data_IF_110191367305
#
_entry.id   IF_110191367305
#
_cell.length_a   1.000
_cell.length_b   1.000
_cell.length_c   1.000
_cell.angle_alpha   90.00
_cell.angle_beta   90.00
_cell.angle_gamma   90.00
#
_symmetry.space_group_name_H-M   'P 1'
#
loop_
_entity.id
_entity.type
_entity.pdbx_description
1 polymer ?
#
# COMPACT_ATOMS: atom_id res chain seq x y z
N UNK A 1 -1.39 -27.18 8.34
CA UNK A 1 -0.69 -26.26 8.87
C UNK A 1 -1.36 -27.30 10.50
N UNK A 2 -0.46 -28.05 11.06
CA UNK A 2 -0.38 -28.71 12.37
C UNK A 2 -1.53 -28.39 13.57
N UNK A 3 -2.22 -29.01 14.16
CA UNK A 3 -3.32 -28.60 15.01
C UNK A 3 -2.21 -28.32 16.23
N UNK A 4 -2.13 -27.39 16.77
CA UNK A 4 -0.62 -27.01 18.24
C UNK A 4 -1.45 -26.64 19.12
N UNK A 5 -2.20 -27.80 19.98
CA UNK A 5 -2.56 -27.49 21.10
C UNK A 5 -2.45 -26.35 22.18
N UNK A 6 -2.40 -25.93 23.61
CA UNK A 6 -2.39 -25.10 24.51
C UNK A 6 -1.11 -26.94 25.26
N UNK A 7 -0.44 -26.55 25.95
CA UNK A 7 0.62 -26.95 26.78
C UNK A 7 -0.07 -26.92 28.19
N UNK A 8 0.34 -28.29 28.37
CA UNK A 8 -0.95 -28.95 29.84
C UNK A 8 0.26 -28.94 30.43
N UNK A 9 0.02 -28.27 31.87
CA UNK A 9 0.79 -27.75 33.12
C UNK A 9 0.24 -28.56 33.81
N UNK A 10 1.32 -29.65 35.07
CA UNK A 10 1.34 -30.14 36.20
C UNK A 10 1.98 -30.04 37.15
N UNK A 11 1.80 -30.25 38.40
CA UNK A 11 2.67 -29.97 39.56
C UNK A 11 4.25 -31.05 39.34
N UNK A 12 5.06 -30.69 39.41
CA UNK A 12 6.12 -31.70 39.62
C UNK A 12 6.95 -32.04 38.35
N UNK A 13 5.85 -31.33 37.17
CA UNK A 13 6.64 -31.08 35.91
C UNK A 13 7.76 -30.90 35.33
N UNK A 14 8.86 -31.76 35.12
CA UNK A 14 10.14 -31.26 34.75
C UNK A 14 9.92 -30.08 33.71
N UNK A 15 10.74 -28.76 33.55
CA UNK A 15 10.88 -27.81 32.74
C UNK A 15 11.73 -28.12 31.11
N UNK A 16 10.97 -28.10 30.12
CA UNK A 16 11.68 -28.00 28.94
C UNK A 16 11.50 -26.89 28.38
N UNK A 17 12.73 -26.68 27.28
CA UNK A 17 12.59 -25.81 26.32
C UNK A 17 11.22 -25.88 25.41
N UNK A 18 11.15 -27.09 25.05
CA UNK A 18 9.74 -27.38 24.28
C UNK A 18 8.55 -26.46 24.61
N UNK A 19 8.35 -26.49 26.06
CA UNK A 19 7.40 -26.11 26.77
C UNK A 19 7.21 -24.67 26.27
N UNK A 20 7.99 -23.46 26.57
CA UNK A 20 7.75 -22.06 26.17
C UNK A 20 8.05 -22.32 24.94
N UNK A 21 8.95 -22.76 24.09
CA UNK A 21 7.96 -22.81 22.82
C UNK A 21 6.86 -22.66 22.01
N UNK A 22 6.35 -23.90 22.56
CA UNK A 22 5.17 -24.11 22.10
C UNK A 22 3.85 -23.18 22.51
N UNK A 23 4.40 -22.28 23.89
CA UNK A 23 3.38 -21.96 24.22
C UNK A 23 3.72 -20.52 23.90
N UNK A 24 4.83 -20.29 23.72
CA UNK A 24 4.79 -18.61 22.67
C UNK A 24 4.79 -18.59 21.47
N UNK A 25 4.87 -19.46 20.12
CA UNK A 25 4.08 -19.86 19.16
C UNK A 25 2.65 -20.53 19.43
N UNK A 26 1.60 -20.99 20.35
CA UNK A 26 0.33 -20.65 20.39
C UNK A 26 -0.15 -19.62 20.60
N UNK A 27 0.84 -18.49 21.70
CA UNK A 27 0.10 -17.18 21.64
C UNK A 27 0.32 -16.25 20.32
N UNK A 28 1.66 -16.49 19.44
CA UNK A 28 1.32 -15.63 18.47
C UNK A 28 0.55 -16.05 17.58
N UNK A 29 0.06 -17.58 17.69
CA UNK A 29 -0.67 -17.82 16.18
C UNK A 29 -1.59 -17.04 17.25
N UNK A 30 -2.83 -17.38 18.35
CA UNK A 30 -3.70 -16.66 18.48
C UNK A 30 -3.75 -14.81 18.33
N UNK A 31 -3.09 -14.24 18.65
CA UNK A 31 -2.93 -12.60 18.21
C UNK A 31 -2.77 -12.47 16.56
N UNK A 32 -2.31 -13.39 15.87
CA UNK A 32 -2.56 -13.97 14.31
C UNK A 32 -4.02 -13.74 13.78
N UNK A 33 -4.46 -14.45 14.43
CA UNK A 33 -5.93 -15.01 14.72
C UNK A 33 -6.88 -14.09 14.54
N UNK A 34 -6.43 -13.25 16.09
CA UNK A 34 -7.21 -12.40 16.60
C UNK A 34 -7.05 -11.09 15.86
N UNK A 35 -6.09 -10.65 15.01
CA UNK A 35 -5.75 -9.56 13.74
C UNK A 35 -6.12 -9.86 12.52
N UNK A 36 -6.40 -11.19 12.14
CA UNK A 36 -7.16 -11.78 10.83
C UNK A 36 -8.42 -11.66 10.59
N UNK A 37 -9.60 -11.74 12.39
CA UNK A 37 -10.64 -11.51 12.31
C UNK A 37 -11.13 -10.19 11.85
N UNK A 38 -10.41 -9.32 12.04
CA UNK A 38 -10.68 -7.84 12.28
C UNK A 38 -10.66 -7.76 10.76
N UNK A 39 -10.07 -7.89 9.70
CA UNK A 39 -9.81 -7.74 8.26
C UNK A 39 -8.89 -9.10 7.57
N UNK A 40 -9.34 -9.32 6.83
CA UNK A 40 -8.30 -10.62 5.52
C UNK A 40 -7.08 -9.90 5.38
N UNK A 41 -6.82 -8.54 5.00
CA UNK A 41 -5.92 -7.88 4.81
C UNK A 41 -5.24 -7.55 6.09
N UNK A 42 -5.20 -7.69 6.97
CA UNK A 42 -4.19 -7.35 8.28
C UNK A 42 -2.69 -7.73 8.04
N UNK A 43 -1.97 -7.72 6.99
CA UNK A 43 -0.90 -8.15 6.20
C UNK A 43 -0.20 -6.96 5.74
N UNK A 44 1.11 -6.91 5.86
CA UNK A 44 2.16 -5.99 4.51
C UNK A 44 2.77 -4.95 5.29
N UNK A 45 3.31 -4.00 4.49
CA UNK A 45 4.09 -3.03 4.42
C UNK A 45 4.08 -2.08 4.83
N UNK A 46 4.51 -2.07 6.33
CA UNK A 46 4.58 -0.11 7.47
C UNK A 46 5.55 0.56 6.92
N UNK A 47 7.02 -0.08 6.80
CA UNK A 47 8.20 0.48 6.57
C UNK A 47 8.82 0.12 5.27
N UNK A 48 9.40 1.02 4.99
CA UNK A 48 10.28 0.04 3.25
C UNK A 48 10.86 1.38 2.57
N UNK A 49 12.32 0.88 2.95
CA UNK A 49 13.62 2.00 2.05
C UNK A 49 14.09 1.02 1.15
N UNK A 50 15.02 1.44 0.14
CA UNK A 50 15.54 1.08 -0.75
C UNK A 50 16.73 1.63 -0.18
N UNK A 51 18.20 1.14 -0.78
CA UNK A 51 19.63 2.01 -0.80
C UNK A 51 19.36 1.95 -2.28
N UNK A 52 19.28 3.40 -2.96
CA UNK A 52 19.35 3.67 -4.39
C UNK A 52 20.78 3.71 -5.01
N UNK A 53 21.43 4.02 -3.76
CA UNK A 53 23.14 3.81 -4.29
C UNK A 53 23.70 2.39 -4.87
N UNK A 54 23.49 1.83 -4.13
CA UNK A 54 23.89 0.03 -3.89
C UNK A 54 22.93 -0.09 -5.42
N UNK A 55 21.64 0.03 -5.59
CA UNK A 55 20.69 -0.57 -6.44
C UNK A 55 21.47 0.38 -8.32
N UNK A 56 21.62 0.98 -7.91
CA UNK A 56 22.60 1.78 -9.42
C UNK A 56 24.07 1.18 -9.60
N UNK A 57 24.56 0.62 -8.45
CA UNK A 57 25.49 -0.41 -9.02
C UNK A 57 25.24 -1.89 -8.97
N UNK A 58 24.12 -2.34 -9.14
CA UNK A 58 23.73 -3.63 -9.52
C UNK A 58 23.35 -4.33 -8.35
N UNK A 59 23.17 -3.59 -7.25
CA UNK A 59 22.59 -4.84 -6.17
C UNK A 59 21.46 -4.05 -5.06
N UNK A 60 20.84 -5.27 -4.75
CA UNK A 60 19.72 -4.78 -4.14
C UNK A 60 19.63 -5.20 -2.70
N UNK A 61 19.72 -3.46 -2.28
CA UNK A 61 19.54 -3.67 -0.41
C UNK A 61 18.85 -2.74 0.38
N UNK A 62 18.61 -2.86 1.37
CA UNK A 62 17.00 -2.45 1.86
C UNK A 62 17.75 -1.78 3.03
N UNK A 63 17.88 -0.42 3.22
CA UNK A 63 18.25 0.47 4.47
C UNK A 63 17.09 0.64 5.52
N UNK A 64 15.68 0.09 5.56
CA UNK A 64 14.57 -0.21 6.09
C UNK A 64 13.45 -0.97 6.00
N UNK A 65 13.26 -2.18 6.64
CA UNK A 65 12.34 -2.83 6.42
C UNK A 65 11.80 -3.18 7.76
N UNK A 66 9.81 -2.82 7.23
CA UNK A 66 8.78 -3.33 8.79
C UNK A 66 7.85 -3.63 8.06
N UNK A 67 7.52 -5.15 8.02
CA UNK A 67 6.52 -5.86 7.66
C UNK A 67 5.60 -7.05 8.21
N UNK A 68 4.39 -6.81 7.90
CA UNK A 68 4.16 -7.81 9.02
C UNK A 68 3.88 -8.95 7.74
N UNK A 69 4.18 -10.11 8.12
CA UNK A 69 3.91 -11.29 7.28
C UNK A 69 2.35 -12.15 7.36
N UNK A 70 1.56 -12.57 5.93
CA UNK A 70 0.32 -13.12 6.29
C UNK A 70 0.57 -14.17 7.41
N UNK A 71 1.73 -14.73 7.76
CA UNK A 71 1.62 -15.83 9.48
C UNK A 71 1.53 -14.75 10.34
N UNK A 72 1.60 -13.74 10.27
CA UNK A 72 1.13 -12.77 11.79
C UNK A 72 2.43 -11.96 12.26
N UNK A 73 3.58 -12.87 11.34
CA UNK A 73 5.09 -12.21 12.25
C UNK A 73 5.25 -10.92 11.62
N UNK A 74 5.98 -9.73 12.73
CA UNK A 74 6.04 -8.92 12.58
C UNK A 74 7.60 -8.80 12.70
N UNK A 75 8.36 -8.16 11.11
CA UNK A 75 9.51 -7.93 11.21
C UNK A 75 9.89 -6.34 11.27
N UNK A 76 10.89 -6.10 12.33
CA UNK A 76 10.99 -4.81 12.29
C UNK A 76 12.69 -4.43 11.98
N UNK A 77 13.47 -4.39 11.09
CA UNK A 77 14.49 -4.03 11.13
C UNK A 77 15.21 -2.46 10.25
N UNK A 78 16.21 -2.15 10.89
CA UNK A 78 17.25 -2.54 11.45
C UNK A 78 16.83 -2.06 13.29
N UNK A 79 15.58 -1.96 13.16
CA UNK A 79 15.55 -1.78 14.81
C UNK A 79 15.62 -2.78 15.89
N UNK A 80 15.15 -4.27 15.69
CA UNK A 80 15.21 -4.99 16.58
C UNK A 80 16.01 -6.68 15.41
N UNK A 81 15.86 -6.34 14.19
CA UNK A 81 15.98 -7.69 13.19
C UNK A 81 16.99 -7.15 12.93
N UNK A 82 18.10 -8.16 11.70
CA UNK A 82 18.82 -7.78 10.75
C UNK A 82 18.15 -7.40 9.21
N UNK A 83 18.88 -6.51 9.45
CA UNK A 83 17.97 -6.65 7.35
C UNK A 83 18.92 -7.54 6.75
N UNK A 84 17.45 -7.94 5.91
CA UNK A 84 18.13 -9.11 4.68
C UNK A 84 19.00 -9.08 4.02
N UNK A 85 19.97 -9.76 3.63
CA UNK A 85 21.61 -9.43 3.00
C UNK A 85 21.03 -9.46 1.08
N UNK A 86 22.22 -8.75 0.75
CA UNK A 86 21.89 -7.85 -0.04
C UNK A 86 21.68 -8.89 -1.51
N UNK A 87 20.89 -8.87 -2.81
CA UNK A 87 21.07 -9.45 -3.94
C UNK A 87 22.05 -8.75 -5.27
N UNK A 88 22.82 -9.66 -5.74
CA UNK A 88 23.43 -9.20 -7.01
C UNK A 88 22.20 -9.23 -7.99
N UNK A 89 22.20 -8.30 -8.96
CA UNK A 89 20.98 -8.10 -9.94
C UNK A 89 21.99 -8.58 -11.04
N UNK A 90 22.80 -8.47 -11.05
CA UNK A 90 23.87 -8.59 -12.54
C UNK A 90 24.00 -10.15 -12.71
N UNK A 91 23.74 -11.17 -12.21
CA UNK A 91 22.98 -13.39 -12.59
C UNK A 91 21.58 -12.82 -13.15
N UNK A 92 21.01 -11.90 -13.06
CA UNK A 92 19.12 -11.98 -13.57
C UNK A 92 19.29 -11.58 -15.24
N UNK A 93 18.45 -12.42 -15.32
CA UNK A 93 17.86 -12.35 -16.96
C UNK A 93 17.66 -11.15 -17.49
N UNK A 94 18.34 -11.15 -19.16
CA UNK A 94 18.36 -9.76 -19.63
C UNK A 94 16.96 -9.07 -19.99
N UNK A 95 16.38 -10.00 -20.04
CA UNK A 95 14.64 -9.35 -20.37
C UNK A 95 13.69 -9.54 -19.10
N UNK A 96 13.40 -8.57 -18.88
CA UNK A 96 11.83 -9.20 -18.56
C UNK A 96 12.03 -7.65 -17.09
N UNK A 97 10.53 -7.55 -16.24
CA UNK A 97 10.51 -7.19 -15.18
C UNK A 97 10.83 -8.37 -13.80
N UNK A 98 11.21 -7.73 -12.89
CA UNK A 98 11.76 -8.87 -11.56
C UNK A 98 11.25 -8.35 -10.64
N UNK A 99 10.62 -9.28 -10.07
CA UNK A 99 9.86 -8.67 -8.48
C UNK A 99 10.17 -9.79 -7.60
N UNK A 100 10.26 -8.79 -6.64
CA UNK A 100 11.44 -9.01 -5.50
C UNK A 100 10.38 -9.15 -4.37
N UNK A 101 10.55 -10.53 -3.26
CA UNK A 101 9.86 -10.77 -2.60
C UNK A 101 10.84 -10.72 -1.43
N UNK A 102 10.12 -10.33 0.01
CA UNK A 102 10.72 -10.35 0.97
C UNK A 102 10.38 -11.74 2.16
N UNK A 103 10.97 -12.39 2.49
CA UNK A 103 10.83 -13.90 2.89
C UNK A 103 11.14 -14.37 4.23
N UNK A 104 10.51 -15.21 4.61
CA UNK A 104 10.65 -15.60 6.21
C UNK A 104 10.63 -17.01 6.02
N UNK A 105 11.12 -17.75 6.50
CA UNK A 105 11.25 -19.55 6.34
C UNK A 105 10.21 -19.25 7.24
N UNK A 106 9.73 -20.62 6.70
CA UNK A 106 8.69 -21.10 7.82
C UNK A 106 9.18 -22.25 8.82
N UNK A 107 8.15 -22.51 9.96
CA UNK A 107 8.97 -23.13 11.01
C UNK A 107 8.58 -25.06 10.36
N UNK A 108 9.79 -26.13 10.28
CA UNK A 108 9.48 -27.14 9.90
C UNK A 108 9.94 -28.15 11.14
N UNK A 109 8.79 -29.01 11.98
CA UNK A 109 8.96 -29.37 12.55
C UNK A 109 10.44 -30.22 12.83
N UNK A 110 10.80 -31.07 13.53
CA UNK A 110 12.12 -31.87 13.41
C UNK A 110 13.29 -31.57 12.82
N UNK A 111 13.23 -30.08 12.26
CA UNK A 111 14.26 -29.44 12.12
C UNK A 111 15.22 -28.11 12.86
N UNK A 112 16.21 -27.89 13.09
CA UNK A 112 16.77 -26.94 13.65
C UNK A 112 15.81 -25.75 13.05
N UNK A 113 15.21 -24.77 13.87
CA UNK A 113 14.51 -23.25 14.02
C UNK A 113 15.83 -22.19 13.38
N UNK A 114 17.15 -21.60 14.08
CA UNK A 114 17.62 -21.00 14.00
C UNK A 114 19.41 -21.55 13.70
N UNK A 115 19.95 -20.24 12.54
CA UNK A 115 21.52 -20.79 12.81
C UNK A 115 22.46 -19.46 13.78
N UNK A 116 23.26 -20.02 13.67
CA UNK A 116 24.94 -19.14 14.55
C UNK A 116 24.83 -17.28 13.62
N UNK A 117 25.05 -16.70 14.59
CA UNK A 117 25.38 -15.18 13.81
C UNK A 117 26.46 -15.23 12.94
N UNK A 118 27.52 -16.53 12.59
CA UNK A 118 28.41 -15.88 11.74
C UNK A 118 27.91 -17.03 10.97
N UNK A 119 27.03 -17.66 10.49
CA UNK A 119 26.77 -18.72 9.71
C UNK A 119 26.11 -18.04 8.48
N UNK A 120 26.59 -18.16 6.84
CA UNK A 120 26.55 -17.38 6.07
C UNK A 120 24.82 -17.69 5.67
N UNK A 121 24.00 -16.20 6.05
CA UNK A 121 22.37 -16.35 5.50
C UNK A 121 21.97 -16.21 4.20
N UNK A 122 21.91 -17.79 3.71
CA UNK A 122 21.34 -18.21 2.57
C UNK A 122 19.31 -18.11 3.04
N UNK A 123 18.73 -17.46 3.98
CA UNK A 123 17.31 -17.72 3.98
C UNK A 123 16.98 -19.44 4.82
N UNK A 124 18.00 -20.23 4.93
CA UNK A 124 17.32 -21.78 5.33
C UNK A 124 17.00 -21.73 6.37
N UNK A 125 16.97 -20.68 7.43
CA UNK A 125 16.09 -21.01 8.88
C UNK A 125 15.90 -19.90 9.03
N UNK A 126 14.95 -19.82 10.04
CA UNK A 126 13.66 -18.73 10.22
C UNK A 126 14.26 -17.91 11.27
N UNK A 127 15.28 -18.21 12.36
CA UNK A 127 15.98 -17.31 13.51
C UNK A 127 17.27 -16.99 12.89
N UNK A 128 18.02 -16.22 13.44
CA UNK A 128 19.04 -16.10 14.08
C UNK A 128 19.14 -15.70 15.28
N UNK A 129 20.74 -16.49 15.79
CA UNK A 129 21.24 -16.71 17.03
C UNK A 129 21.71 -15.48 17.39
N UNK A 130 21.21 -14.17 18.41
CA UNK A 130 22.06 -12.67 18.76
C UNK A 130 22.55 -13.18 20.45
N UNK A 131 22.67 -12.61 20.50
CA UNK A 131 23.38 -12.43 22.28
C UNK A 131 23.31 -10.55 22.94
N UNK A 132 22.39 -10.80 24.10
CA UNK A 132 22.32 -9.09 24.53
C UNK A 132 22.14 -9.49 25.70
N UNK A 133 22.87 -8.42 26.49
CA UNK A 133 22.92 -8.36 27.88
C UNK A 133 21.88 -7.21 27.96
N UNK A 134 20.67 -8.01 28.69
CA UNK A 134 19.53 -7.34 29.51
C UNK A 134 19.83 -6.95 31.07
N UNK A 135 19.36 -5.69 31.82
CA UNK A 135 18.91 -6.14 32.60
C UNK A 135 17.83 -6.50 33.42
N UNK A 136 18.35 -6.75 35.21
CA UNK A 136 17.23 -7.42 35.64
C UNK A 136 15.96 -6.74 35.54
N UNK A 137 14.33 -7.07 35.37
CA UNK A 137 13.69 -5.95 35.06
C UNK A 137 12.71 -5.43 36.64
N UNK A 138 13.03 -6.41 37.58
CA UNK A 138 12.80 -6.12 38.79
C UNK A 138 13.52 -5.20 39.63
N UNK A 139 15.07 -5.67 39.58
CA UNK A 139 16.10 -4.94 40.29
C UNK A 139 17.07 -4.17 39.73
N UNK A 140 16.94 -4.26 38.39
CA UNK A 140 17.77 -3.38 37.73
C UNK A 140 18.99 -2.98 37.34
N UNK A 141 19.96 -4.06 38.39
CA UNK A 141 21.26 -3.60 38.95
C UNK A 141 22.20 -4.94 38.28
N UNK A 142 21.44 -6.07 38.25
CA UNK A 142 22.31 -7.00 37.72
C UNK A 142 21.99 -7.14 36.19
N UNK A 143 23.19 -7.18 35.28
CA UNK A 143 22.59 -7.47 33.91
C UNK A 143 23.11 -9.04 33.84
N UNK A 144 22.55 -9.69 32.80
CA UNK A 144 22.70 -10.95 31.97
C UNK A 144 22.95 -10.83 30.95
N UNK A 145 23.66 -11.87 30.30
CA UNK A 145 23.64 -12.08 28.67
C UNK A 145 22.60 -13.02 28.29
N UNK A 146 21.77 -12.93 27.79
CA UNK A 146 20.45 -14.17 27.43
C UNK A 146 20.55 -13.96 25.72
N UNK A 147 20.94 -15.57 25.10
CA UNK A 147 20.95 -15.91 23.94
C UNK A 147 19.22 -15.64 23.24
N UNK A 148 19.17 -14.41 22.43
CA UNK A 148 18.11 -14.07 21.88
C UNK A 148 17.86 -14.74 20.36
N UNK A 149 17.06 -14.56 19.41
CA UNK A 149 16.13 -14.85 18.54
C UNK A 149 15.88 -13.65 17.61
N UNK A 150 16.78 -13.62 16.50
CA UNK A 150 16.50 -12.53 15.58
C UNK A 150 15.65 -13.21 14.52
N UNK A 151 14.74 -12.26 13.51
CA UNK A 151 14.23 -12.86 12.09
C UNK A 151 15.53 -13.16 11.30
N UNK A 152 15.43 -14.07 10.63
CA UNK A 152 16.24 -14.50 9.60
C UNK A 152 15.63 -13.92 8.32
N UNK A 153 15.26 -13.06 7.96
CA UNK A 153 14.50 -12.59 6.60
C UNK A 153 15.70 -13.21 5.12
N UNK A 154 15.18 -12.97 4.08
CA UNK A 154 15.83 -13.03 3.08
C UNK A 154 14.92 -12.51 1.63
N UNK A 155 15.69 -11.94 1.01
CA UNK A 155 15.63 -11.62 -0.70
C UNK A 155 14.64 -12.66 -1.56
N UNK A 156 14.07 -12.76 -1.95
CA UNK A 156 13.74 -13.66 -2.97
C UNK A 156 13.43 -12.92 -4.58
N UNK A 157 13.86 -13.85 -5.59
CA UNK A 157 13.44 -13.08 -6.81
C UNK A 157 12.88 -14.25 -7.91
N UNK A 158 12.66 -13.31 -8.99
CA UNK A 158 12.57 -14.54 -10.59
C UNK A 158 13.37 -15.77 -10.61
N UNK A 159 13.27 -16.63 -10.67
CA UNK A 159 14.05 -18.17 -10.05
C UNK A 159 14.16 -18.57 -8.58
N UNK A 160 14.12 -18.24 -8.33
CA UNK A 160 14.15 -18.59 -6.33
C UNK A 160 12.65 -19.26 -6.27
N UNK A 161 12.59 -20.41 -5.25
CA UNK A 161 11.62 -21.04 -4.55
C UNK A 161 10.62 -20.70 -3.82
N UNK A 162 9.31 -19.78 -3.71
CA UNK A 162 8.80 -19.22 -2.79
C UNK A 162 8.29 -20.11 -1.40
N UNK A 163 8.30 -21.84 -2.40
CA UNK A 163 7.63 -22.72 -0.93
C UNK A 163 8.47 -23.26 0.03
N UNK A 164 7.58 -22.93 0.94
CA UNK A 164 8.03 -23.44 2.39
C UNK A 164 8.72 -21.95 3.31
N UNK A 165 8.60 -20.93 2.56
CA UNK A 165 8.43 -19.50 3.21
C UNK A 165 7.35 -18.85 3.30
N UNK A 166 7.11 -18.10 4.10
CA UNK A 166 5.80 -16.51 4.20
C UNK A 166 6.44 -15.92 3.53
N UNK A 167 6.01 -14.65 2.98
CA UNK A 167 6.86 -13.71 1.70
C UNK A 167 5.69 -12.49 1.53
N UNK A 168 6.32 -11.66 1.31
CA UNK A 168 5.51 -10.65 1.00
C UNK A 168 6.27 -9.76 -0.45
N UNK A 169 5.29 -9.23 -1.46
CA UNK A 169 6.34 -8.64 -2.26
C UNK A 169 6.45 -7.26 -2.12
N UNK A 170 7.85 -7.01 -2.21
CA UNK A 170 7.90 -5.44 -1.93
C UNK A 170 8.55 -4.33 -2.73
N UNK A 171 8.90 -4.95 -3.82
CA UNK A 171 9.43 -4.03 -5.19
C UNK A 171 9.12 -5.27 -6.30
N UNK A 172 8.63 -4.35 -7.97
CA UNK A 172 9.06 -4.32 -8.72
C UNK A 172 9.89 -3.85 -9.54
N UNK A 173 11.24 -4.24 -10.39
CA UNK A 173 12.33 -3.57 -10.38
C UNK A 173 12.04 -3.69 -12.09
N UNK A 174 12.57 -2.47 -13.17
CA UNK A 174 12.35 -2.48 -14.49
C UNK A 174 13.70 -2.40 -14.71
N UNK A 175 14.27 -2.66 -15.94
CA UNK A 175 15.64 -2.12 -16.44
C UNK A 175 15.13 -0.75 -17.18
N UNK A 176 16.16 0.18 -16.49
CA UNK A 176 16.39 1.66 -17.19
C UNK A 176 17.28 1.18 -18.78
N UNK A 177 17.16 2.85 -18.71
CA UNK A 177 17.64 3.21 -20.47
C UNK A 177 19.59 2.87 -20.03
N UNK A 178 19.71 3.14 -19.27
CA UNK A 178 21.28 2.76 -19.08
C UNK A 178 21.52 1.63 -18.88
N UNK A 179 20.61 0.55 -19.03
CA UNK A 179 21.17 -1.26 -19.02
C UNK A 179 21.05 -1.52 -17.15
N UNK A 180 21.00 -0.82 -16.44
CA UNK A 180 21.12 -1.12 -14.45
C UNK A 180 19.26 -1.37 -14.82
N UNK A 181 19.09 -1.15 -13.67
CA UNK A 181 17.63 -1.67 -12.83
C UNK A 181 17.40 -0.54 -11.72
N UNK A 182 15.64 0.14 -11.77
CA UNK A 182 15.25 0.98 -11.49
C UNK A 182 13.77 0.37 -10.65
N UNK A 183 13.49 0.67 -9.29
CA UNK A 183 12.56 0.59 -8.73
C UNK A 183 10.98 1.06 -9.69
N UNK A 184 10.07 0.35 -10.02
CA UNK A 184 8.55 0.59 -10.81
C UNK A 184 7.42 1.79 -9.82
N UNK A 185 8.14 2.46 -9.23
CA UNK A 185 7.45 3.32 -8.00
C UNK A 185 6.18 3.62 -8.96
N UNK A 186 5.60 3.97 -9.94
CA UNK A 186 4.40 3.87 -10.55
C UNK A 186 3.37 3.08 -10.63
N UNK A 187 4.02 2.23 -11.09
CA UNK A 187 3.03 0.81 -11.44
C UNK A 187 3.37 -0.11 -10.68
N UNK A 188 3.64 -0.54 -9.74
CA UNK A 188 3.86 -1.55 -8.15
C UNK A 188 3.62 -0.44 -7.23
N UNK A 189 3.05 -1.51 -5.98
CA UNK A 189 2.49 -0.87 -4.34
C UNK A 189 2.91 -2.57 -3.82
N UNK A 190 3.23 -3.04 -3.16
CA UNK A 190 3.31 -4.08 -2.28
C UNK A 190 2.10 -4.14 -1.27
N UNK A 191 1.50 -4.98 -1.10
CA UNK A 191 0.77 -4.98 0.00
C UNK A 191 0.58 -3.95 1.35
N UNK A 192 0.54 -3.07 1.66
CA UNK A 192 0.44 -2.14 2.84
C UNK A 192 -0.61 -2.46 3.55
N UNK A 193 0.21 -1.95 4.94
CA UNK A 193 -1.21 -1.92 6.38
C UNK A 193 -1.86 -0.75 6.28
N UNK A 194 -0.83 0.78 5.70
CA UNK A 194 -1.27 2.07 5.79
C UNK A 194 -0.77 2.76 4.62
N UNK A 195 -1.88 3.85 4.26
CA UNK A 195 -1.48 4.79 3.44
C UNK A 195 -0.49 5.28 3.16
N UNK A 196 0.05 5.71 4.09
CA UNK A 196 1.60 6.47 4.47
C UNK A 196 2.39 5.73 3.79
N UNK A 197 2.36 4.14 4.05
CA UNK A 197 3.45 3.18 3.99
C UNK A 197 4.07 2.87 2.36
N UNK A 198 3.33 3.67 1.33
CA UNK A 198 3.69 3.70 -0.05
C UNK A 198 3.38 5.07 -0.50
N UNK A 199 4.12 5.57 -1.49
CA UNK A 199 3.16 7.07 -1.78
C UNK A 199 2.06 6.64 -2.71
N UNK A 200 1.90 6.09 -3.48
CA UNK A 200 0.52 5.72 -4.04
C UNK A 200 -0.69 5.81 -4.30
N UNK A 201 -1.06 5.15 -2.76
CA UNK A 201 -2.79 5.70 -2.62
C UNK A 201 -2.11 7.04 -1.65
N UNK A 202 -1.56 7.89 -1.33
CA UNK A 202 -1.67 9.09 -0.43
C UNK A 202 -1.73 9.89 -1.75
N UNK A 203 -0.53 9.87 -3.08
CA UNK A 203 -0.51 10.75 -4.65
C UNK A 203 -2.25 10.31 -5.10
N UNK A 204 -2.76 9.29 -5.23
CA UNK A 204 -3.80 9.15 -5.86
C UNK A 204 -5.11 10.12 -4.48
N UNK A 205 -5.01 9.90 -3.82
CA UNK A 205 -5.68 10.93 -2.55
C UNK A 205 -5.55 12.20 -3.34
N UNK A 206 -4.66 12.81 -3.10
CA UNK A 206 -3.99 14.03 -2.61
C UNK A 206 -4.39 14.79 -4.46
N UNK A 207 -4.19 14.19 -5.71
CA UNK A 207 -5.01 14.28 -7.00
C UNK A 207 -6.55 14.90 -6.87
N UNK A 208 -7.13 13.68 -5.88
CA UNK A 208 -8.82 13.60 -6.25
C UNK A 208 -9.18 14.83 -5.33
N UNK A 209 -8.52 15.14 -4.18
CA UNK A 209 -9.30 15.67 -3.27
C UNK A 209 -9.62 17.14 -3.80
N UNK A 210 -8.07 17.55 -4.79
CA UNK A 210 -8.41 18.92 -5.32
C UNK A 210 -9.18 18.86 -6.51
N UNK A 211 -9.34 17.99 -7.14
CA UNK A 211 -10.03 17.77 -8.28
C UNK A 211 -12.22 17.66 -7.50
N UNK A 212 -12.20 16.72 -6.55
CA UNK A 212 -13.10 17.35 -6.14
C UNK A 212 -13.53 18.74 -5.39
N UNK A 213 -12.57 19.28 -5.17
CA UNK A 213 -12.20 20.41 -4.23
C UNK A 213 -13.05 22.33 -5.51
N UNK A 214 -12.16 21.50 -6.70
CA UNK A 214 -12.19 22.21 -8.07
C UNK A 214 -14.06 22.32 -8.56
N UNK A 215 -14.46 20.65 -8.56
CA UNK A 215 -15.49 20.61 -8.81
C UNK A 215 -16.38 21.24 -8.07
N UNK A 216 -16.68 21.00 -7.07
CA UNK A 216 -17.37 21.32 -5.95
C UNK A 216 -17.53 22.64 -6.25
N UNK A 217 -16.80 23.51 -6.52
CA UNK A 217 -16.59 25.47 -6.61
C UNK A 217 -17.65 25.39 -8.18
N UNK A 218 -16.77 24.99 -8.88
CA UNK A 218 -17.21 25.10 -10.18
C UNK A 218 -19.12 24.84 -10.04
N UNK A 219 -19.48 23.54 -9.63
CA UNK A 219 -21.07 23.32 -9.67
C UNK A 219 -21.32 23.97 -8.56
N UNK A 220 -21.12 24.71 -7.63
CA UNK A 220 -21.28 25.74 -6.49
C UNK A 220 -21.74 26.91 -7.00
N UNK A 221 -21.14 27.60 -8.07
CA UNK A 221 -21.22 28.59 -8.88
C UNK A 221 -22.26 28.81 -9.43
N UNK A 222 -22.86 27.47 -9.96
CA UNK A 222 -24.37 27.51 -11.09
C UNK A 222 -25.54 27.46 -9.89
N UNK A 223 -25.26 27.50 -8.23
CA UNK A 223 -26.73 27.68 -7.84
C UNK A 223 -27.35 29.31 -7.72
N UNK A 224 -28.36 29.10 -7.66
CA UNK A 224 -29.14 30.57 -8.04
C UNK A 224 -29.23 30.89 -6.58
N UNK A 225 -28.69 32.39 -6.12
CA UNK A 225 -28.78 32.80 -4.72
C UNK A 225 -29.94 33.79 -5.11
N UNK A 226 -30.72 33.47 -3.88
CA UNK A 226 -31.50 34.27 -3.61
C UNK A 226 -31.67 35.05 -2.69
N UNK A 227 -32.37 36.36 -1.96
CA UNK A 227 -32.12 36.60 -0.61
C UNK A 227 -32.28 35.57 0.62
N UNK A 228 -31.67 35.57 1.42
CA UNK A 228 -31.62 34.97 2.23
C UNK A 228 -30.34 33.62 2.28
N UNK A 229 -29.88 33.82 1.57
CA UNK A 229 -28.68 32.56 1.70
C UNK A 229 -28.91 30.91 1.52
N UNK A 230 -30.20 31.12 1.11
CA UNK A 230 -30.66 29.39 0.64
C UNK A 230 -30.53 29.09 -0.38
N UNK A 231 -29.88 28.35 -0.56
CA UNK A 231 -29.91 27.47 -2.26
C UNK A 231 -31.36 26.48 -2.55
N UNK A 232 -31.49 27.29 -3.95
CA UNK A 232 -32.84 26.74 -4.48
C UNK A 232 -32.60 25.95 -5.51
N UNK A 233 -33.08 25.06 -5.97
CA UNK A 233 -32.54 23.70 -7.01
C UNK A 233 -34.11 23.66 -7.85
N UNK A 234 -34.09 23.88 -8.91
CA UNK A 234 -35.21 24.01 -9.59
C UNK A 234 -35.72 22.59 -10.43
N UNK A 235 -36.77 22.08 -10.51
CA UNK A 235 -36.83 20.72 -11.42
C UNK A 235 -35.76 20.46 -12.52
N UNK A 236 -35.71 21.47 -13.11
CA UNK A 236 -34.58 21.58 -14.67
C UNK A 236 -33.26 21.04 -13.75
N UNK A 237 -33.00 21.29 -12.63
CA UNK A 237 -31.81 21.52 -12.19
C UNK A 237 -31.50 20.18 -11.09
N UNK A 238 -32.47 19.39 -11.44
CA UNK A 238 -32.42 17.87 -10.23
C UNK A 238 -30.87 17.20 -10.28
N UNK A 239 -30.41 16.72 -11.56
CA UNK A 239 -29.72 16.42 -12.19
C UNK A 239 -27.99 17.04 -11.48
N UNK A 240 -27.63 18.33 -11.39
CA UNK A 240 -27.05 19.43 -10.75
C UNK A 240 -27.03 18.80 -9.38
N UNK A 241 -27.87 19.39 -8.61
CA UNK A 241 -28.45 18.77 -7.04
C UNK A 241 -27.54 17.25 -6.93
N UNK A 242 -27.93 16.36 -7.57
CA UNK A 242 -27.37 14.99 -7.23
C UNK A 242 -26.18 15.11 -7.42
N UNK A 243 -25.52 15.77 -8.31
CA UNK A 243 -23.81 15.45 -8.56
C UNK A 243 -23.49 16.60 -7.62
N UNK A 244 -23.65 17.70 -7.66
CA UNK A 244 -23.21 18.42 -6.05
C UNK A 244 -22.93 17.45 -4.92
N UNK A 245 -24.05 17.76 -4.33
CA UNK A 245 -24.73 16.26 -3.17
C UNK A 245 -23.56 15.11 -3.41
N UNK A 246 -23.50 14.58 -4.25
CA UNK A 246 -22.04 13.31 -4.80
C UNK A 246 -20.70 13.89 -4.45
N UNK A 247 -20.32 15.30 -4.98
CA UNK A 247 -19.10 15.46 -4.89
C UNK A 247 -19.23 15.87 -3.36
N UNK A 248 -19.80 16.56 -2.55
CA UNK A 248 -20.05 17.22 -1.45
C UNK A 248 -19.66 15.90 -0.08
N UNK A 249 -20.79 15.09 -0.74
CA UNK A 249 -20.22 14.16 -0.05
C UNK A 249 -18.93 13.35 -0.07
N UNK A 250 -18.54 13.16 -0.91
CA UNK A 250 -17.43 12.42 -1.17
C UNK A 250 -16.08 13.46 -0.62
N UNK A 251 -16.23 14.44 -0.74
CA UNK A 251 -15.17 15.25 -0.09
C UNK A 251 -14.66 15.21 1.52
N UNK A 252 -15.25 15.25 2.67
CA UNK A 252 -15.01 15.18 4.02
C UNK A 252 -14.47 13.37 3.75
N UNK A 253 -15.16 12.94 3.16
CA UNK A 253 -14.11 11.22 3.19
C UNK A 253 -13.07 10.94 2.83
N UNK A 254 -12.53 11.66 1.47
CA UNK A 254 -11.63 11.65 1.19
C UNK A 254 -10.22 12.36 1.98
N UNK A 255 -10.90 13.46 2.40
CA UNK A 255 -10.07 14.58 3.73
C UNK A 255 -9.63 13.54 4.57
N UNK A 256 -10.98 12.98 5.16
CA UNK A 256 -10.70 12.29 6.41
C UNK A 256 -9.50 10.76 6.14
N UNK A 257 -9.54 10.43 5.28
CA UNK A 257 -8.91 9.47 4.93
C UNK A 257 -7.03 10.11 4.68
N UNK A 258 -6.52 10.93 4.26
CA UNK A 258 -5.73 11.64 3.91
C UNK A 258 -5.06 12.13 5.31
N UNK A 259 -6.38 12.94 6.17
CA UNK A 259 -5.43 13.16 7.63
C UNK A 259 -5.24 12.10 8.42
N UNK A 260 -5.54 10.72 8.25
CA UNK A 260 -5.61 9.76 8.72
C UNK A 260 -4.55 8.78 8.39
N UNK A 261 -3.43 9.04 7.61
CA UNK A 261 -2.46 8.01 6.96
C UNK A 261 -2.29 6.50 7.41
N UNK A 262 -2.47 6.24 8.73
CA UNK A 262 -2.32 5.41 9.35
C UNK A 262 -3.92 4.31 9.33
N UNK A 263 -4.56 4.52 8.25
CA UNK A 263 -5.49 3.79 7.70
C UNK A 263 -5.29 2.92 6.74
N UNK A 264 -6.10 1.65 6.54
CA UNK A 264 -5.81 0.65 5.53
C UNK A 264 -5.88 1.33 4.19
N UNK A 265 -5.24 0.68 3.21
CA UNK A 265 -5.22 0.94 1.52
C UNK A 265 -6.82 0.56 1.05
N UNK A 266 -7.65 -0.63 1.53
CA UNK A 266 -8.92 -0.70 1.01
C UNK A 266 -9.58 0.43 1.18
N UNK A 267 -9.68 0.83 2.05
CA UNK A 267 -10.49 2.04 2.79
C UNK A 267 -10.64 3.28 1.47
N UNK A 268 -9.10 3.78 1.06
CA UNK A 268 -9.08 3.83 -0.32
C UNK A 268 -10.17 3.42 -1.63
N UNK A 269 -9.65 2.20 -1.57
CA UNK A 269 -10.40 1.46 -2.48
C UNK A 269 -11.77 1.40 -2.31
N UNK A 270 -12.65 1.33 -1.40
CA UNK A 270 -14.07 1.29 -1.26
C UNK A 270 -14.86 2.89 -1.34
N UNK A 271 -13.83 3.72 -1.04
CA UNK A 271 -14.38 5.12 -1.55
C UNK A 271 -14.05 5.41 -2.81
N UNK A 272 -13.13 5.21 -3.36
CA UNK A 272 -13.10 5.47 -4.96
C UNK A 272 -13.98 4.46 -5.77
N UNK A 273 -14.38 3.04 -5.25
CA UNK A 273 -15.42 2.53 -6.37
C UNK A 273 -17.16 2.90 -5.19
N UNK A 274 -17.26 3.74 -4.95
CA UNK A 274 -18.61 3.86 -4.38
C UNK A 274 -19.14 5.34 -5.28
N UNK A 275 -17.19 5.85 -5.36
CA UNK A 275 -17.79 7.27 -5.99
C UNK A 275 -18.11 7.21 -7.45
N UNK A 276 -16.97 6.09 -7.94
CA UNK A 276 -17.14 5.71 -9.29
C UNK A 276 -18.22 5.38 -9.65
N UNK A 277 -19.32 4.32 -8.63
CA UNK A 277 -20.71 3.97 -9.24
C UNK A 277 -21.51 5.01 -8.72
N UNK A 278 -20.99 6.14 -7.77
CA UNK A 278 -22.23 7.18 -8.17
C UNK A 278 -22.27 7.83 -9.17
N UNK A 279 -21.22 8.06 -9.51
CA UNK A 279 -20.60 9.07 -10.90
C UNK A 279 -21.22 8.77 -12.05
N UNK A 280 -21.24 7.22 -11.96
CA UNK A 280 -21.88 6.39 -13.68
C UNK A 280 -23.12 6.26 -13.27
N UNK A 281 -23.98 6.77 -12.42
CA UNK A 281 -25.12 7.21 -12.67
C UNK A 281 -25.30 8.30 -13.51
N UNK A 282 -24.39 9.31 -13.62
CA UNK A 282 -24.53 10.68 -14.69
C UNK A 282 -23.88 10.28 -15.96
N UNK A 283 -23.46 9.16 -16.74
CA UNK A 283 -22.49 8.91 -17.78
C UNK A 283 -22.33 7.48 -18.11
N UNK A 284 -22.86 7.30 -19.80
CA UNK A 284 -22.69 6.02 -20.40
C UNK A 284 -21.42 5.06 -20.20
N UNK A 285 -19.97 5.96 -20.07
CA UNK A 285 -18.39 5.86 -20.45
C UNK A 285 -18.42 4.75 -19.74
N UNK A 286 -19.25 4.36 -19.13
CA UNK A 286 -18.38 3.37 -17.88
C UNK A 286 -19.53 2.29 -17.17
N UNK A 287 -20.02 1.00 -17.04
CA UNK A 287 -20.38 0.33 -16.14
C UNK A 287 -19.62 -0.39 -14.90
N UNK A 288 -20.84 -0.68 -13.95
CA UNK A 288 -20.89 -1.27 -12.62
C UNK A 288 -19.83 -2.60 -12.71
N UNK A 289 -19.97 -3.34 -14.18
CA UNK A 289 -18.86 -4.81 -14.06
C UNK A 289 -17.17 -3.82 -14.56
N UNK A 290 -16.86 -2.65 -14.28
CA UNK A 290 -15.55 -2.63 -14.85
C UNK A 290 -14.89 -1.55 -13.54
N UNK A 291 -15.96 -1.90 -12.56
CA UNK A 291 -15.16 -1.63 -10.93
C UNK A 291 -14.53 -3.06 -10.75
N UNK A 292 -13.14 -3.01 -10.83
CA UNK A 292 -12.02 -4.30 -10.61
C UNK A 292 -12.47 -4.35 -8.72
N UNK A 293 -12.23 -5.63 -8.73
CA UNK A 293 -11.97 -6.58 -7.09
C UNK A 293 -10.71 -5.79 -6.36
N UNK A 294 -10.96 -5.69 -5.31
CA UNK A 294 -9.75 -5.62 -4.37
C UNK A 294 -8.74 -6.95 -4.49
N UNK A 295 -7.40 -6.67 -4.66
CA UNK A 295 -6.75 -7.38 -4.57
C UNK A 295 -5.43 -6.93 -3.74
N UNK A 296 -5.16 -6.96 -2.65
CA UNK A 296 -4.61 -6.93 -2.13
C UNK A 296 -3.25 -6.81 -2.19
N UNK A 297 -2.37 -8.43 -2.76
CA UNK A 297 -1.15 -8.49 -3.11
C UNK A 297 -0.99 -7.56 -4.55
N UNK A 298 -1.77 -7.11 -4.91
CA UNK A 298 -1.58 -6.15 -6.65
C UNK A 298 -2.58 -5.41 -6.61
N UNK A 299 -2.14 -4.45 -5.04
CA UNK A 299 -3.44 -3.34 -5.23
C UNK A 299 -3.04 -2.08 -6.03
N UNK A 300 -1.96 -1.72 -6.74
CA UNK A 300 -1.46 -0.86 -7.49
C UNK A 300 -2.60 -0.54 -8.83
N UNK A 301 -2.82 -1.65 -9.25
CA UNK A 301 -3.30 -2.01 -10.40
C UNK A 301 -4.78 -1.82 -10.53
N UNK A 302 -5.36 -1.90 -9.42
CA UNK A 302 -7.04 -2.13 -8.99
C UNK A 302 -7.22 -0.17 -8.55
N UNK A 303 -6.08 0.50 -7.96
CA UNK A 303 -6.69 1.75 -7.39
C UNK A 303 -6.06 2.35 -8.65
N UNK A 304 -5.03 2.37 -9.52
CA UNK A 304 -4.68 3.24 -10.57
C UNK A 304 -5.61 3.22 -11.50
N UNK A 305 -6.34 2.05 -11.94
CA UNK A 305 -7.65 2.06 -12.73
C UNK A 305 -8.97 2.88 -12.45
N UNK A 306 -9.29 2.52 -10.70
CA UNK A 306 -10.40 3.06 -10.22
C UNK A 306 -10.27 4.68 -10.32
N UNK A 307 -9.06 5.02 -9.92
CA UNK A 307 -8.67 6.79 -10.08
C UNK A 307 -8.83 7.00 -11.58
N UNK A 308 -8.56 6.39 -12.56
CA UNK A 308 -8.32 6.49 -13.91
C UNK A 308 -10.03 6.52 -14.27
N UNK A 309 -10.73 5.89 -14.03
CA UNK A 309 -12.65 6.28 -13.66
C UNK A 309 -13.05 7.06 -13.73
N UNK A 310 -12.54 7.56 -12.00
CA UNK A 310 -13.12 8.51 -11.19
C UNK A 310 -12.62 9.70 -12.25
N UNK A 311 -11.32 9.97 -12.26
CA UNK A 311 -11.01 11.26 -13.45
C UNK A 311 -11.59 11.63 -14.36
N UNK A 312 -11.80 10.26 -15.11
CA UNK A 312 -12.71 10.46 -16.25
C UNK A 312 -14.00 10.99 -15.94
N UNK A 313 -15.11 10.37 -15.24
CA UNK A 313 -16.89 11.08 -14.88
C UNK A 313 -16.15 11.78 -14.09
N UNK A 314 -15.50 12.38 -13.50
CA UNK A 314 -15.41 13.33 -13.27
C UNK A 314 -14.97 14.83 -14.11
N UNK A 315 -14.66 14.63 -15.07
CA UNK A 315 -14.64 15.46 -16.40
C UNK A 315 -15.67 15.23 -17.30
N UNK A 316 -16.17 14.17 -17.56
CA UNK A 316 -17.46 14.24 -18.21
C UNK A 316 -19.09 14.68 -18.18
N UNK A 317 -18.99 14.36 -16.44
CA UNK A 317 -19.98 14.77 -15.66
C UNK A 317 -20.13 16.34 -15.42
N UNK A 318 -18.84 16.73 -15.37
CA UNK A 318 -18.92 18.32 -15.07
C UNK A 318 -18.15 18.96 -16.46
N UNK A 319 -19.07 18.96 -17.06
CA UNK A 319 -18.08 20.28 -18.40
C UNK A 319 -17.34 21.29 -17.62
N UNK A 320 -16.45 21.38 -18.76
CA UNK A 320 -15.52 22.88 -18.09
C UNK A 320 -16.26 23.59 -19.43
N UNK A 321 -16.70 25.17 -18.75
CA UNK A 321 -17.16 26.19 -19.37
C UNK A 321 -15.99 26.59 -20.75
N UNK A 322 -16.08 26.13 -22.06
CA UNK A 322 -15.43 26.64 -23.24
C UNK A 322 -16.82 27.75 -23.96
N UNK A 323 -16.76 28.53 -23.77
CA UNK A 323 -17.26 29.97 -25.09
C UNK A 323 -16.79 29.06 -26.00
N UNK A 324 -17.52 28.67 -27.54
CA UNK A 324 -17.27 28.52 -28.99
C UNK A 324 -17.05 30.33 -29.38
N UNK A 325 -15.56 30.52 -29.61
CA UNK A 325 -15.46 31.56 -30.16
C UNK A 325 -15.57 31.71 -31.71
N UNK A 326 -16.32 31.48 -32.51
CA UNK A 326 -16.12 31.24 -34.01
C UNK A 326 -15.47 32.74 -34.26
N UNK A 327 -13.64 32.05 -35.04
CA UNK A 327 -13.21 33.37 -35.67
C UNK A 327 -13.49 32.96 -37.23
N UNK A 328 -14.17 34.28 -37.53
CA UNK A 328 -14.61 34.81 -38.91
C UNK A 328 -13.50 34.61 -39.41
N UNK A 329 -12.83 34.07 -40.37
CA UNK A 329 -11.32 34.76 -41.47
C UNK A 329 -12.04 35.31 -42.31
N UNK A 330 -11.46 36.50 -41.81
CA UNK A 330 -11.77 37.58 -43.32
C UNK A 330 -10.74 37.67 -44.28
N UNK A 331 -10.64 37.15 -45.41
CA UNK A 331 -9.72 36.71 -46.06
C UNK A 331 -9.13 38.36 -46.77
N UNK A 332 -7.79 38.61 -47.26
CA UNK A 332 -7.14 40.21 -46.67
C UNK A 332 -7.06 41.06 -47.93
N UNK A 333 -6.89 42.26 -47.07
CA UNK A 333 -5.59 43.23 -47.83
C UNK A 333 -5.20 43.92 -46.50
N UNK A 334 -5.03 44.01 -45.54
CA UNK A 334 -4.58 43.87 -44.15
C UNK A 334 -4.94 43.21 -43.01
N UNK A 335 -3.89 42.49 -42.24
CA UNK A 335 -4.17 41.44 -41.14
C UNK A 335 -4.51 42.47 -39.68
N UNK A 336 -5.84 43.14 -39.60
CA UNK A 336 -6.52 43.45 -38.39
C UNK A 336 -7.29 42.04 -37.70
N UNK A 337 -7.00 41.94 -36.59
CA UNK A 337 -8.10 41.19 -35.47
C UNK A 337 -9.32 42.23 -34.95
N UNK A 338 -10.53 42.25 -35.15
CA UNK A 338 -11.32 43.30 -33.82
C UNK A 338 -12.01 42.78 -33.38
N UNK A 339 -11.81 42.89 -31.76
CA UNK A 339 -13.37 42.02 -31.12
C UNK A 339 -14.26 43.07 -31.38
N UNK A 340 -15.70 42.34 -31.32
CA UNK A 340 -16.75 43.23 -31.11
C UNK A 340 -17.01 42.83 -29.55
N UNK A 341 -17.25 43.22 -28.43
CA UNK A 341 -17.44 43.50 -27.27
C UNK A 341 -19.21 43.70 -27.49
N UNK A 342 -19.98 42.71 -27.22
CA UNK A 342 -21.55 42.79 -27.14
C UNK A 342 -21.61 42.55 -25.48
N UNK A 343 -22.44 44.05 -24.69
CA UNK A 343 -22.54 44.22 -23.41
C UNK A 343 -23.93 42.66 -22.87
#
# INVERSE_FOLDING_TARGET
MGKRNRIMWSEGMFLLPQHFQYQDEFHQRQLAEARHSHSPFSWGVQALKFDEGALEQGTLRLTRLKVLFPDGTLIDAPAHDPLPPGRDLNELSRNGEVRVHVALKNLEPWSPSYIYQDTPRHGGRRYLQSFETLPDLNEGSLENELGTLELNTTLLMEGDTLDGFTYCPIALLKRNAAGGFSLDTEGFMPPALHLDAVALPFDIGNRLIGMLQARSEALSGRRRERADQVAEFGSSDVTLFWLLYTINRAYPQLAHLLAHPGLHPEALYRFLAELAASLMTFSMSHKLADIPEYNHRDAAQVLLELERIVRELLEVVVPNQYIYVDLLLCKPRSARWSKKLIR
#
